data_IF_830442080541
#
_entry.id   IF_830442080541
#
_cell.length_a   1.000
_cell.length_b   1.000
_cell.length_c   1.000
_cell.angle_alpha   90.00
_cell.angle_beta   90.00
_cell.angle_gamma   90.00
#
_symmetry.space_group_name_H-M   'P 1'
#
loop_
_entity.id
_entity.type
_entity.pdbx_description
1 polymer ?
#
# COMPACT_ATOMS: atom_id res chain seq x y z
N UNK A 1 -40.42 -12.69 -2.61
CA UNK A 1 -39.43 -11.30 -2.03
C UNK A 1 -38.50 -12.19 -1.06
N UNK A 2 -37.26 -12.25 -2.00
CA UNK A 2 -36.44 -13.02 -0.50
C UNK A 2 -35.24 -12.09 -0.38
N UNK A 3 -35.58 -11.23 0.78
CA UNK A 3 -34.20 -10.36 1.35
C UNK A 3 -33.33 -11.51 1.90
N UNK A 4 -32.01 -11.27 1.10
CA UNK A 4 -30.60 -12.11 1.01
C UNK A 4 -30.23 -10.75 2.01
N UNK A 5 -30.03 -11.60 3.22
CA UNK A 5 -28.90 -11.28 4.20
C UNK A 5 -27.98 -10.94 3.50
N UNK A 6 -27.08 -9.37 3.96
CA UNK A 6 -25.65 -9.26 4.07
C UNK A 6 -25.04 -10.25 4.69
N UNK A 7 -24.29 -10.80 4.17
CA UNK A 7 -23.09 -11.17 4.49
C UNK A 7 -22.09 -11.00 5.28
N UNK A 8 -22.43 -11.14 6.44
CA UNK A 8 -21.35 -10.39 7.95
C UNK A 8 -20.70 -11.26 8.20
N UNK A 9 -19.46 -11.32 8.10
CA UNK A 9 -18.10 -12.23 8.67
C UNK A 9 -17.48 -12.13 7.13
N UNK A 10 -17.02 -11.72 6.46
CA UNK A 10 -15.88 -12.02 5.32
C UNK A 10 -14.46 -11.62 6.10
N UNK A 11 -13.99 -12.19 6.65
CA UNK A 11 -12.54 -11.40 6.83
C UNK A 11 -11.84 -10.58 5.86
N UNK A 12 -11.42 -9.42 6.44
CA UNK A 12 -11.21 -8.50 5.81
C UNK A 12 -9.87 -9.40 4.93
N UNK A 13 -10.00 -9.50 3.70
CA UNK A 13 -9.32 -9.50 2.66
C UNK A 13 -7.57 -9.00 2.48
N UNK A 14 -6.66 -9.89 2.77
CA UNK A 14 -5.58 -9.02 3.38
C UNK A 14 -5.14 -8.49 2.03
N UNK A 15 -4.53 -7.01 2.20
CA UNK A 15 -4.56 -5.62 1.21
C UNK A 15 -3.51 -6.41 0.11
N UNK A 16 -2.82 -7.65 0.30
CA UNK A 16 -1.95 -8.18 -0.51
C UNK A 16 -2.32 -9.42 -1.11
N UNK A 17 -1.68 -10.48 -2.04
CA UNK A 17 -1.65 -11.81 -1.66
C UNK A 17 -0.51 -12.20 -1.56
N UNK A 18 -0.52 -12.48 0.02
CA UNK A 18 0.58 -13.28 0.15
C UNK A 18 1.69 -14.82 -0.46
N UNK A 19 2.03 -15.03 -0.76
CA UNK A 19 3.32 -16.23 -1.41
C UNK A 19 4.17 -17.13 -0.60
N UNK A 20 3.94 -18.32 -0.26
CA UNK A 20 5.23 -19.08 0.67
C UNK A 20 6.03 -19.61 -0.01
N UNK A 21 7.04 -19.96 0.19
CA UNK A 21 7.78 -21.10 -0.28
C UNK A 21 7.07 -22.48 -0.16
N UNK A 22 7.20 -23.09 -1.20
CA UNK A 22 6.45 -24.76 -1.11
C UNK A 22 7.56 -25.44 -0.72
N UNK A 23 6.79 -27.26 0.07
CA UNK A 23 7.56 -27.83 0.66
C UNK A 23 8.07 -28.74 -0.13
N UNK A 24 8.30 -28.72 -1.87
CA UNK A 24 8.70 -29.13 -2.60
C UNK A 24 10.14 -28.21 -3.27
N UNK A 25 9.96 -27.11 -2.74
CA UNK A 25 10.89 -26.37 -3.27
C UNK A 25 12.67 -26.58 -2.95
N UNK A 26 13.68 -26.46 -4.11
CA UNK A 26 14.67 -26.64 -3.45
C UNK A 26 15.34 -25.15 -3.78
N UNK A 27 16.81 -25.09 -3.53
CA UNK A 27 17.78 -23.97 -3.60
C UNK A 27 17.55 -23.64 -5.04
N UNK A 28 17.84 -24.52 -5.90
CA UNK A 28 18.32 -24.58 -7.47
C UNK A 28 16.71 -24.14 -8.49
N UNK A 29 15.67 -24.43 -7.30
CA UNK A 29 14.04 -24.45 -7.99
C UNK A 29 13.23 -23.83 -6.63
N UNK A 30 13.18 -22.24 -6.96
CA UNK A 30 12.13 -21.85 -5.93
C UNK A 30 10.81 -21.86 -6.59
N UNK A 31 10.18 -22.58 -5.76
CA UNK A 31 8.66 -22.95 -6.09
C UNK A 31 7.84 -22.20 -5.08
N UNK A 32 6.46 -21.21 -5.43
CA UNK A 32 5.68 -20.49 -4.55
C UNK A 32 4.15 -20.59 -4.47
N UNK A 33 3.69 -20.58 -3.43
CA UNK A 33 2.60 -21.06 -3.29
C UNK A 33 1.76 -20.20 -2.86
N UNK A 34 0.46 -19.80 -3.20
CA UNK A 34 -0.22 -19.00 -2.42
C UNK A 34 -0.95 -19.73 -1.19
N UNK A 35 -1.00 -18.08 -0.39
CA UNK A 35 -1.31 -18.82 1.11
C UNK A 35 -2.39 -17.79 1.55
N UNK A 36 -3.16 -18.05 2.31
CA UNK A 36 -4.17 -17.63 3.02
C UNK A 36 -3.92 -17.09 4.31
N UNK A 37 -2.52 -17.96 4.69
CA UNK A 37 -2.59 -16.85 5.77
C UNK A 37 -0.82 -15.80 5.85
N UNK A 38 -0.84 -14.51 6.40
CA UNK A 38 0.28 -13.68 6.15
C UNK A 38 1.34 -14.09 6.80
N UNK A 39 2.37 -13.63 6.31
CA UNK A 39 4.01 -13.78 7.04
C UNK A 39 3.75 -13.46 8.62
N UNK A 40 4.33 -14.22 9.35
CA UNK A 40 4.05 -13.64 11.06
C UNK A 40 4.55 -12.21 11.45
N UNK A 41 5.46 -11.42 10.90
CA UNK A 41 5.74 -10.34 10.85
C UNK A 41 4.52 -9.37 10.46
N UNK A 42 3.63 -9.42 10.19
CA UNK A 42 2.14 -8.73 9.37
C UNK A 42 1.78 -8.50 10.46
N UNK A 43 1.08 -7.16 10.84
CA UNK A 43 0.51 -6.98 11.51
C UNK A 43 -0.76 -5.82 10.57
N UNK A 44 -2.31 -6.11 10.67
CA UNK A 44 -3.10 -5.42 10.51
C UNK A 44 -3.50 -4.40 11.09
N UNK A 45 -3.81 -3.20 9.91
CA UNK A 45 -4.33 -2.20 10.35
C UNK A 45 -6.23 -2.02 10.55
N UNK A 46 -6.92 -2.24 11.32
CA UNK A 46 -8.35 -2.45 10.91
C UNK A 46 -9.36 -1.67 11.90
N UNK A 47 -10.10 -0.41 11.75
CA UNK A 47 -10.26 -0.01 10.48
C UNK A 47 -8.59 0.24 9.36
N UNK A 48 -9.29 0.42 8.32
CA UNK A 48 -8.27 0.91 7.80
C UNK A 48 -7.96 2.28 7.75
N UNK A 49 -6.52 2.77 8.05
CA UNK A 49 -6.73 4.42 8.12
C UNK A 49 -6.44 5.11 7.15
N UNK A 50 -7.09 6.40 6.95
CA UNK A 50 -6.30 7.12 5.86
C UNK A 50 -5.11 7.88 6.32
N UNK A 51 -3.97 7.99 4.90
CA UNK A 51 -2.91 8.77 5.43
C UNK A 51 -2.68 9.30 4.28
N UNK A 52 -1.60 10.21 4.07
CA UNK A 52 -1.00 10.53 3.11
C UNK A 52 0.57 10.24 2.48
N UNK A 53 0.78 9.66 1.53
CA UNK A 53 2.33 9.31 1.25
C UNK A 53 3.12 10.38 -0.10
N UNK A 54 4.17 10.71 0.81
CA UNK A 54 4.93 10.91 0.03
C UNK A 54 5.71 10.10 -1.30
N UNK A 55 4.73 10.74 -2.85
CA UNK A 55 4.99 9.37 -3.72
C UNK A 55 6.37 9.83 -4.52
N UNK A 56 7.20 11.02 -4.24
CA UNK A 56 8.07 11.22 -4.88
C UNK A 56 9.07 10.13 -3.84
N UNK A 57 8.94 10.49 -2.72
CA UNK A 57 10.38 9.60 -2.15
C UNK A 57 9.71 7.86 -2.38
N UNK A 58 8.61 7.32 -2.27
CA UNK A 58 8.59 6.40 -2.46
C UNK A 58 8.68 5.46 -4.25
N UNK A 59 8.51 6.37 -4.83
CA UNK A 59 8.83 5.97 -6.23
C UNK A 59 9.84 6.52 -7.05
N UNK A 60 10.48 7.57 -6.69
CA UNK A 60 11.58 7.99 -7.37
C UNK A 60 12.99 7.70 -7.04
N UNK A 61 13.84 6.51 -7.65
CA UNK A 61 15.08 5.92 -7.61
C UNK A 61 16.51 6.88 -7.20
N UNK A 62 16.26 8.14 -7.42
CA UNK A 62 17.01 9.41 -7.31
C UNK A 62 16.17 10.44 -7.32
N UNK A 63 15.97 10.98 -6.01
CA UNK A 63 15.29 12.10 -5.73
C UNK A 63 15.77 13.27 -5.99
N UNK A 64 17.06 13.53 -6.38
CA UNK A 64 18.00 14.37 -6.81
C UNK A 64 17.85 14.59 -8.76
N UNK A 65 17.85 13.75 -9.12
CA UNK A 65 17.64 13.62 -10.74
C UNK A 65 16.72 14.93 -11.52
N UNK A 66 17.17 15.59 -12.24
CA UNK A 66 16.08 16.64 -13.41
C UNK A 66 15.75 15.81 -14.34
N UNK A 67 14.81 15.52 -14.51
CA UNK A 67 14.12 15.48 -15.82
C UNK A 67 13.01 15.78 -17.01
N UNK A 68 13.14 16.28 -18.21
CA UNK A 68 11.59 17.03 -18.37
C UNK A 68 10.43 16.36 -18.40
N UNK A 69 9.66 17.21 -18.31
CA UNK A 69 7.98 16.78 -18.10
C UNK A 69 7.46 15.81 -19.29
N UNK A 70 7.46 14.40 -18.89
CA UNK A 70 6.42 13.22 -19.71
C UNK A 70 4.80 13.90 -19.62
N UNK A 71 4.04 13.88 -20.11
CA UNK A 71 3.24 14.07 -19.63
C UNK A 71 2.00 12.74 -19.87
N UNK A 72 2.51 11.64 -20.44
CA UNK A 72 1.67 10.14 -20.27
C UNK A 72 2.82 9.55 -19.11
N UNK A 73 3.80 10.25 -18.39
CA UNK A 73 4.08 9.45 -17.40
C UNK A 73 3.68 10.00 -16.25
N UNK A 74 3.69 9.03 -15.09
CA UNK A 74 3.00 9.16 -13.79
C UNK A 74 3.44 9.88 -12.90
N UNK A 75 2.90 10.57 -12.51
CA UNK A 75 2.98 11.90 -11.46
C UNK A 75 2.96 11.19 -9.81
N UNK A 76 4.12 11.68 -9.55
CA UNK A 76 4.60 11.26 -8.48
C UNK A 76 5.10 12.64 -7.47
N UNK A 77 4.80 13.84 -8.14
CA UNK A 77 5.30 14.96 -7.54
C UNK A 77 4.90 15.03 -5.92
N UNK A 78 3.48 15.05 -5.90
CA UNK A 78 2.83 15.13 -4.55
C UNK A 78 2.51 13.94 -4.00
N UNK A 79 2.31 14.23 -2.43
CA UNK A 79 1.32 13.53 -1.75
C UNK A 79 -0.05 13.24 -2.08
N UNK A 80 -0.22 11.81 -1.86
CA UNK A 80 -1.61 10.98 -2.44
C UNK A 80 -1.71 10.52 -1.07
N UNK A 81 -3.41 10.85 -1.50
CA UNK A 81 -4.48 10.13 -0.06
C UNK A 81 -4.26 8.90 -0.14
N UNK A 82 -3.93 8.00 0.52
CA UNK A 82 -3.95 6.54 1.10
C UNK A 82 -4.56 5.54 1.89
N UNK A 83 -4.72 4.36 1.99
CA UNK A 83 -5.30 3.64 2.80
C UNK A 83 -4.27 2.42 3.42
N UNK A 84 -3.76 2.55 4.82
CA UNK A 84 -2.87 1.93 5.47
C UNK A 84 -3.57 1.12 5.69
N UNK A 85 -3.45 -0.23 5.27
CA UNK A 85 -3.81 -1.60 5.78
C UNK A 85 -3.22 -2.52 6.48
N UNK A 86 -2.27 -1.72 6.96
CA UNK A 86 -1.09 -2.93 7.67
C UNK A 86 0.37 -2.49 7.68
N UNK A 87 1.25 -3.81 8.51
CA UNK A 87 2.79 -3.02 8.84
C UNK A 87 3.46 -4.79 8.53
N UNK A 88 4.12 -4.15 8.12
CA UNK A 88 5.67 -5.50 7.84
C UNK A 88 7.00 -4.88 8.31
N UNK A 89 7.57 -5.72 8.93
CA UNK A 89 8.85 -5.54 9.43
C UNK A 89 9.93 -5.50 8.13
N UNK A 90 10.59 -4.47 8.13
CA UNK A 90 11.64 -4.82 6.58
C UNK A 90 13.05 -6.04 7.33
N UNK A 91 13.97 -6.06 6.64
CA UNK A 91 15.04 -7.17 6.97
C UNK A 91 16.21 -6.61 8.21
N UNK A 92 15.72 -4.53 8.18
CA UNK A 92 16.84 -4.03 9.10
C UNK A 92 15.44 -3.87 10.55
N UNK A 93 14.35 -4.36 10.69
CA UNK A 93 13.66 -4.16 11.67
C UNK A 93 12.65 -2.97 11.38
N UNK A 94 13.05 -1.93 10.56
CA UNK A 94 12.23 -1.10 9.85
C UNK A 94 10.76 -1.17 9.84
N UNK A 95 10.03 -0.14 10.08
CA UNK A 95 8.44 -0.53 9.51
C UNK A 95 7.97 -0.20 8.46
N UNK A 96 7.19 -0.96 7.50
CA UNK A 96 6.70 -0.87 6.40
C UNK A 96 5.81 -1.09 5.89
N UNK A 97 4.85 0.27 6.31
CA UNK A 97 3.66 0.65 5.94
C UNK A 97 3.18 -0.20 4.81
N UNK A 98 1.73 -1.31 4.67
CA UNK A 98 1.12 -1.66 3.02
C UNK A 98 0.06 -0.54 2.94
N UNK A 99 0.06 0.34 2.09
CA UNK A 99 -0.89 1.46 1.76
C UNK A 99 -1.23 1.41 -0.02
N UNK A 100 -2.76 1.45 0.25
CA UNK A 100 -3.16 1.44 -1.14
C UNK A 100 -3.42 3.03 -1.43
N UNK A 101 -3.20 3.53 -2.75
CA UNK A 101 -3.45 5.11 -3.25
C UNK A 101 -3.36 4.61 -4.52
N UNK A 102 -4.41 5.70 -5.22
CA UNK A 102 -4.02 5.94 -6.36
C UNK A 102 -2.74 6.55 -7.83
N UNK A 103 -2.54 6.43 -8.11
CA UNK A 103 -1.72 6.56 -9.33
C UNK A 103 -2.63 7.47 -11.01
N UNK A 104 -1.47 8.43 -11.28
CA UNK A 104 -2.49 9.41 -11.89
C UNK A 104 -1.24 9.61 -13.54
N UNK A 105 -1.56 9.21 -14.72
CA UNK A 105 -0.48 10.22 -15.59
C UNK A 105 -0.77 11.51 -15.52
N UNK A 106 0.70 12.23 -15.82
CA UNK A 106 0.55 13.83 -15.43
C UNK A 106 -0.39 14.89 -16.54
N UNK A 107 -0.78 14.19 -17.34
CA UNK A 107 -2.29 14.13 -18.01
C UNK A 107 -3.51 14.49 -17.67
N UNK A 108 -3.42 13.34 -16.44
CA UNK A 108 -4.89 13.32 -15.72
C UNK A 108 -6.02 12.31 -16.88
N UNK A 109 -5.43 11.94 -17.61
CA UNK A 109 -6.04 10.67 -18.46
C UNK A 109 -6.35 9.42 -18.03
N UNK A 110 -4.91 9.14 -17.62
CA UNK A 110 -5.32 7.45 -16.99
C UNK A 110 -5.00 7.78 -15.16
N UNK A 111 -5.60 6.78 -14.93
CA UNK A 111 -5.29 6.32 -13.40
C UNK A 111 -5.50 4.61 -13.16
N UNK A 112 -4.56 4.43 -11.97
CA UNK A 112 -4.78 2.60 -11.19
C UNK A 112 -4.72 3.01 -9.56
N UNK A 113 -5.22 1.83 -9.26
CA UNK A 113 -4.66 1.83 -8.01
C UNK A 113 -3.99 0.89 -7.59
N UNK A 114 -3.09 1.30 -6.83
CA UNK A 114 -1.62 0.04 -6.11
C UNK A 114 -1.75 0.17 -4.82
N UNK A 115 -0.93 -1.09 -4.25
CA UNK A 115 -0.50 -1.18 -2.71
C UNK A 115 0.68 -1.63 -3.12
N UNK A 116 1.03 -1.00 -2.27
CA UNK A 116 2.34 -0.86 -1.97
C UNK A 116 2.99 -0.71 -0.46
N UNK A 117 4.52 -1.19 -0.76
CA UNK A 117 5.09 -1.04 1.48
C UNK A 117 5.87 0.35 0.96
N UNK A 118 5.48 0.76 2.30
CA UNK A 118 5.70 2.95 2.66
C UNK A 118 6.46 2.84 3.37
N UNK A 119 8.00 3.14 3.33
CA UNK A 119 9.00 3.67 5.15
C UNK A 119 7.58 4.24 5.77
N UNK A 120 7.87 4.26 7.03
CA UNK A 120 7.04 4.71 8.42
C UNK A 120 7.32 6.05 7.86
N UNK A 121 8.36 6.73 7.90
CA UNK A 121 8.47 8.61 7.42
C UNK A 121 8.09 8.77 6.45
N UNK A 122 8.05 8.23 5.64
CA UNK A 122 6.90 8.65 4.55
C UNK A 122 5.48 8.64 4.06
N UNK A 123 4.75 7.99 5.58
CA UNK A 123 3.39 7.94 5.95
C UNK A 123 3.23 9.14 6.92
N UNK A 124 2.29 10.32 6.19
CA UNK A 124 1.97 10.87 7.60
C UNK A 124 0.40 11.22 7.61
N UNK A 125 0.15 10.53 8.87
CA UNK A 125 -1.08 11.33 9.53
C UNK A 125 -1.34 12.55 9.53
N UNK A 126 -2.56 13.36 8.51
CA UNK A 126 -2.75 14.44 9.08
C UNK A 126 -3.48 14.65 10.46
N UNK A 127 -2.58 14.94 11.47
CA UNK A 127 -3.65 16.05 12.33
C UNK A 127 -4.96 16.25 11.93
N UNK A 128 -6.50 15.59 12.62
CA UNK A 128 -7.49 17.25 12.84
C UNK A 128 -6.89 18.50 13.09
N UNK A 129 -6.81 19.20 12.12
CA UNK A 129 -6.39 20.87 12.59
C UNK A 129 -7.31 20.80 11.11
N UNK A 130 -8.03 22.00 11.69
CA UNK A 130 -8.98 22.10 13.49
C UNK A 130 -10.35 22.50 13.09
N UNK A 131 -10.96 23.35 14.20
CA UNK A 131 -12.51 23.50 13.77
C UNK A 131 -13.11 22.30 14.76
N UNK A 132 -12.77 21.59 15.95
CA UNK A 132 -14.03 21.57 16.85
C UNK A 132 -14.39 23.37 16.96
N UNK A 133 -14.88 23.90 16.31
CA UNK A 133 -16.17 24.97 17.33
C UNK A 133 -17.34 24.46 17.39
N UNK A 134 -17.90 24.67 19.01
CA UNK A 134 -18.88 24.64 20.02
C UNK A 134 -19.52 23.56 20.38
#
# INVERSE_FOLDING_TARGET
MVSQGVRVNQPAQPPCRWWRRDVSSTPTRPVWTPSDVPPPGYRPVEPAQWVWVDLRAALRRDPFAFHDDAPDGLQYRYEVKGLLRGWMPAVDGAPLGIVSYQLLTADLEWRTVVTAFVPQHHIRYRARSGREFS
#
